data_IF_618532154424
#
_entry.id   IF_618532154424
#
_cell.length_a   1.000
_cell.length_b   1.000
_cell.length_c   1.000
_cell.angle_alpha   90.00
_cell.angle_beta   90.00
_cell.angle_gamma   90.00
#
_symmetry.space_group_name_H-M   'P 1'
#
loop_
_entity.id
_entity.type
_entity.pdbx_description
1 polymer ?
#
# COMPACT_ATOMS: atom_id res chain seq x y z
N UNK A 1 75.36 -35.86 -16.83
CA UNK A 1 74.03 -36.09 -17.97
C UNK A 1 72.81 -35.90 -17.31
N UNK A 2 72.01 -34.49 -17.14
CA UNK A 2 70.98 -33.94 -16.55
C UNK A 2 69.73 -34.39 -17.62
N UNK A 3 68.91 -34.91 -17.24
CA UNK A 3 67.79 -35.14 -18.26
C UNK A 3 66.81 -34.11 -17.95
N UNK A 4 66.02 -33.41 -18.73
CA UNK A 4 64.85 -32.02 -18.35
C UNK A 4 63.99 -32.95 -18.62
N UNK A 5 63.17 -32.64 -18.03
CA UNK A 5 61.44 -33.43 -18.16
C UNK A 5 60.52 -32.07 -18.80
N UNK A 6 60.09 -31.91 -19.64
CA UNK A 6 59.03 -30.72 -20.34
C UNK A 6 57.43 -31.26 -19.76
N UNK A 7 57.36 -30.80 -18.52
CA UNK A 7 55.77 -30.81 -18.30
C UNK A 7 54.97 -30.17 -19.44
N UNK A 8 53.81 -30.66 -19.88
CA UNK A 8 53.15 -30.05 -20.89
C UNK A 8 51.27 -30.11 -19.81
N UNK A 9 51.46 -28.46 -19.60
CA UNK A 9 49.96 -28.27 -19.03
C UNK A 9 49.20 -27.93 -19.84
N UNK A 10 48.25 -28.86 -20.21
CA UNK A 10 46.54 -29.02 -20.79
C UNK A 10 45.98 -28.42 -19.74
N UNK A 11 45.47 -27.22 -20.52
CA UNK A 11 44.32 -26.34 -20.07
C UNK A 11 43.06 -26.48 -20.51
N UNK A 12 42.29 -27.50 -19.60
CA UNK A 12 41.02 -27.70 -19.87
C UNK A 12 39.86 -26.64 -19.79
N UNK A 13 39.56 -25.75 -21.41
CA UNK A 13 38.43 -25.04 -21.02
C UNK A 13 37.06 -25.63 -20.74
N UNK A 14 36.98 -25.39 -19.54
CA UNK A 14 34.84 -25.87 -19.79
C UNK A 14 34.41 -24.81 -19.93
N UNK A 15 33.33 -25.00 -21.06
CA UNK A 15 32.31 -23.82 -21.21
C UNK A 15 31.18 -24.38 -20.70
N UNK A 16 31.15 -23.82 -19.73
CA UNK A 16 30.08 -23.46 -19.19
C UNK A 16 28.74 -23.12 -19.54
N UNK A 17 27.92 -24.16 -20.09
CA UNK A 17 26.48 -23.97 -20.44
C UNK A 17 25.45 -23.42 -19.38
N UNK A 18 25.47 -22.26 -19.81
CA UNK A 18 23.81 -21.71 -18.62
C UNK A 18 23.29 -21.85 -19.28
N UNK A 19 22.17 -22.53 -18.65
CA UNK A 19 20.60 -23.08 -19.01
C UNK A 19 19.99 -21.68 -18.57
N UNK A 20 20.05 -21.10 -19.56
CA UNK A 20 18.98 -20.02 -19.13
C UNK A 20 17.52 -20.63 -18.72
N UNK A 21 16.87 -20.38 -17.64
CA UNK A 21 15.59 -20.75 -17.03
C UNK A 21 14.81 -19.42 -17.71
N UNK A 22 13.93 -19.63 -18.87
CA UNK A 22 13.38 -18.88 -19.35
C UNK A 22 11.69 -18.97 -17.93
N UNK A 23 11.64 -18.43 -16.96
CA UNK A 23 10.53 -18.94 -16.15
C UNK A 23 9.47 -18.06 -16.87
N UNK A 24 8.42 -18.35 -17.24
CA UNK A 24 7.27 -17.37 -17.20
C UNK A 24 6.48 -16.81 -16.00
N UNK A 25 7.12 -15.56 -15.75
CA UNK A 25 6.60 -14.61 -15.18
C UNK A 25 5.28 -14.32 -15.48
N UNK A 26 4.20 -14.85 -15.07
CA UNK A 26 3.19 -14.15 -15.13
C UNK A 26 2.91 -12.63 -14.81
N UNK A 27 2.76 -11.73 -15.77
CA UNK A 27 1.91 -10.37 -15.98
C UNK A 27 2.68 -9.45 -14.57
N UNK A 28 4.16 -9.39 -14.94
CA UNK A 28 4.39 -8.43 -13.79
C UNK A 28 4.57 -7.37 -14.68
N UNK A 29 3.15 -6.08 -14.02
CA UNK A 29 3.01 -4.42 -14.91
C UNK A 29 4.26 -4.09 -13.88
N UNK A 30 4.93 -3.09 -14.35
CA UNK A 30 5.91 -2.86 -13.81
C UNK A 30 5.20 -1.90 -12.62
N UNK A 31 6.03 -1.96 -11.46
CA UNK A 31 5.17 -1.29 -10.00
C UNK A 31 6.24 0.26 -10.09
N UNK A 32 5.61 1.26 -9.85
CA UNK A 32 6.24 2.73 -9.97
C UNK A 32 6.10 2.72 -7.98
N UNK A 33 7.41 2.95 -8.08
CA UNK A 33 7.16 3.38 -6.09
C UNK A 33 6.68 4.76 -5.87
N UNK A 34 5.65 4.70 -4.58
CA UNK A 34 4.94 5.96 -4.00
C UNK A 34 6.05 6.80 -3.06
N UNK A 35 6.94 5.83 -2.45
CA UNK A 35 7.71 6.13 -1.73
C UNK A 35 9.12 5.82 -1.83
N UNK A 36 10.13 6.43 -1.97
CA UNK A 36 11.82 5.85 -2.00
C UNK A 36 12.44 5.40 -0.75
N UNK A 37 11.79 5.43 -0.03
CA UNK A 37 12.61 4.86 1.43
C UNK A 37 13.06 5.61 2.24
N UNK A 38 13.83 6.98 1.78
CA UNK A 38 14.11 8.24 1.91
C UNK A 38 13.78 9.26 2.50
N UNK A 39 12.95 9.82 1.37
CA UNK A 39 12.56 11.03 1.94
C UNK A 39 10.26 11.12 1.37
N UNK A 40 10.26 12.40 1.88
CA UNK A 40 8.12 12.01 1.98
C UNK A 40 8.01 12.39 0.31
N UNK A 41 9.15 12.67 -0.78
CA UNK A 41 8.94 13.02 -2.00
C UNK A 41 7.87 13.78 -2.48
N UNK A 42 6.90 12.85 -3.49
CA UNK A 42 5.64 13.30 -3.59
C UNK A 42 4.65 13.46 -2.95
N UNK A 43 4.91 13.75 -1.26
CA UNK A 43 4.06 13.60 -0.31
C UNK A 43 4.12 15.12 -0.04
N UNK A 44 2.70 15.36 0.81
CA UNK A 44 2.74 16.33 1.81
C UNK A 44 1.98 16.32 2.74
N UNK A 45 2.17 16.97 3.99
CA UNK A 45 1.14 16.76 5.48
C UNK A 45 -0.17 16.92 4.65
N UNK A 46 -0.96 16.19 5.16
CA UNK A 46 -2.55 16.07 4.91
C UNK A 46 -3.09 17.78 6.60
N UNK A 47 -4.01 18.62 5.48
CA UNK A 47 -4.36 19.33 6.32
C UNK A 47 -5.84 18.70 7.29
N UNK A 48 -5.65 18.70 8.19
CA UNK A 48 -5.67 17.84 9.48
C UNK A 48 -6.00 18.97 10.75
N UNK A 49 -6.54 19.18 11.53
CA UNK A 49 -6.48 19.64 12.68
C UNK A 49 -5.32 19.47 13.76
N UNK A 50 -4.48 19.79 14.16
CA UNK A 50 -3.36 19.52 14.84
C UNK A 50 -2.64 17.96 15.05
N UNK A 51 -2.29 17.65 13.45
CA UNK A 51 -1.71 16.40 13.89
C UNK A 51 -0.53 16.49 13.40
N UNK A 52 0.11 15.03 13.87
CA UNK A 52 1.35 14.82 13.87
C UNK A 52 1.95 14.60 12.98
N UNK A 53 3.12 15.72 13.06
CA UNK A 53 4.28 15.37 11.71
C UNK A 53 4.79 14.54 11.10
N UNK A 54 4.23 13.91 9.91
CA UNK A 54 4.78 12.78 9.21
C UNK A 54 6.16 12.83 8.84
N UNK A 55 7.14 11.27 8.82
CA UNK A 55 8.34 12.17 8.64
C UNK A 55 8.91 10.68 7.50
N UNK A 56 10.18 10.67 7.19
CA UNK A 56 10.60 9.37 6.63
C UNK A 56 12.19 9.03 7.36
N UNK A 57 11.89 7.63 7.76
CA UNK A 57 13.67 7.50 8.23
C UNK A 57 13.07 5.75 8.43
N UNK A 58 14.36 5.27 8.46
CA UNK A 58 14.81 3.94 8.26
C UNK A 58 14.35 2.72 7.31
N UNK A 59 14.10 3.43 5.79
CA UNK A 59 13.28 2.93 4.72
C UNK A 59 11.40 3.03 5.09
N UNK A 60 11.47 3.93 6.05
CA UNK A 60 10.06 3.76 6.48
C UNK A 60 9.12 5.04 6.39
N UNK A 61 7.87 5.49 6.06
CA UNK A 61 7.09 6.65 6.35
C UNK A 61 6.56 6.49 7.79
N UNK A 62 6.78 7.44 8.49
CA UNK A 62 6.22 7.24 9.43
C UNK A 62 4.71 8.60 10.22
N UNK A 63 3.79 8.29 10.32
CA UNK A 63 2.37 8.78 10.51
C UNK A 63 2.84 9.11 12.03
N UNK A 64 3.06 10.28 12.68
CA UNK A 64 2.80 9.91 14.52
C UNK A 64 1.62 10.16 14.50
N UNK A 65 0.96 10.01 15.56
CA UNK A 65 -0.44 10.42 16.19
C UNK A 65 -0.83 11.73 16.47
N UNK A 66 -1.73 12.28 16.18
CA UNK A 66 -2.29 13.32 16.24
C UNK A 66 -3.36 14.00 17.62
N UNK A 67 -4.03 14.85 17.45
CA UNK A 67 -5.16 14.87 18.71
C UNK A 67 -6.19 14.26 18.01
N UNK A 68 -6.27 14.13 16.73
CA UNK A 68 -7.64 13.26 16.06
C UNK A 68 -6.95 12.43 14.65
N UNK A 69 -6.90 13.30 13.99
CA UNK A 69 -6.08 12.51 12.47
C UNK A 69 -4.80 13.18 12.36
N UNK A 70 -4.18 12.15 11.44
CA UNK A 70 -2.69 12.32 11.26
C UNK A 70 -2.82 11.35 9.43
N UNK A 71 -1.75 12.62 8.77
CA UNK A 71 -2.24 11.85 7.67
C UNK A 71 -0.97 12.23 6.70
N UNK A 72 -0.91 11.92 5.17
CA UNK A 72 0.17 12.45 4.24
C UNK A 72 -0.90 12.35 3.09
N UNK A 73 -0.66 13.23 1.90
CA UNK A 73 -1.44 13.86 0.87
C UNK A 73 -0.82 13.60 -0.74
N UNK A 74 -0.52 12.97 -1.56
CA UNK A 74 -0.32 12.46 -2.77
C UNK A 74 -0.11 13.71 -3.54
N UNK A 75 1.06 14.74 -3.91
CA UNK A 75 0.93 15.94 -4.26
C UNK A 75 0.69 15.95 -5.89
N UNK A 76 1.29 14.46 -6.80
CA UNK A 76 1.05 14.31 -8.42
C UNK A 76 -0.18 14.20 -8.55
N UNK A 77 -0.44 13.89 -10.39
CA UNK A 77 -1.63 13.18 -10.52
C UNK A 77 -1.97 11.93 -10.18
N UNK A 78 -2.98 11.31 -10.23
CA UNK A 78 -3.06 9.63 -10.03
C UNK A 78 -4.64 9.07 -10.44
N UNK A 79 -4.55 7.99 -10.85
CA UNK A 79 -5.37 7.64 -12.22
C UNK A 79 -6.79 7.48 -11.19
N UNK A 80 -7.92 7.39 -11.55
CA UNK A 80 -9.18 7.40 -11.46
C UNK A 80 -9.30 6.06 -11.39
N UNK A 81 -8.73 5.51 -11.96
CA UNK A 81 -9.40 3.85 -12.21
C UNK A 81 -8.62 2.90 -13.12
N UNK A 82 -8.28 1.72 -12.74
CA UNK A 82 -7.76 0.63 -13.67
C UNK A 82 -6.16 0.73 -13.22
N UNK A 83 -6.46 0.65 -11.39
CA UNK A 83 -5.05 0.67 -11.06
C UNK A 83 -4.72 -0.45 -9.79
N UNK A 84 -3.86 -0.90 -9.44
CA UNK A 84 -3.34 -1.51 -8.09
C UNK A 84 -2.56 -0.80 -7.23
N UNK A 85 -2.71 -0.80 -6.23
CA UNK A 85 -2.00 -0.22 -4.67
C UNK A 85 -1.21 -1.20 -3.86
N UNK A 86 0.03 -1.37 -3.50
CA UNK A 86 0.83 -2.31 -2.62
C UNK A 86 1.49 -1.48 -1.52
N UNK A 87 1.07 -1.71 -0.30
CA UNK A 87 1.90 -1.02 0.68
C UNK A 87 2.19 -2.48 1.69
N UNK A 88 2.83 -1.95 2.95
CA UNK A 88 3.19 -2.88 3.90
C UNK A 88 2.86 -1.66 5.11
N UNK A 89 1.53 -1.65 6.34
CA UNK A 89 1.42 -1.08 6.94
C UNK A 89 1.90 -2.03 8.17
N UNK A 90 2.04 -0.88 9.01
CA UNK A 90 2.30 -1.63 10.56
C UNK A 90 1.70 -0.48 11.65
N UNK A 91 0.96 -0.78 12.61
CA UNK A 91 0.44 -0.32 13.95
C UNK A 91 1.47 0.02 14.87
N UNK A 92 2.33 0.94 15.14
CA UNK A 92 3.68 1.54 15.76
C UNK A 92 3.29 1.84 17.23
N UNK A 93 1.70 2.51 17.07
CA UNK A 93 1.05 2.85 18.65
C UNK A 93 -0.29 2.92 18.35
N UNK A 94 -0.75 3.36 19.65
CA UNK A 94 -2.22 3.77 19.82
C UNK A 94 -2.77 1.94 19.30
N UNK A 95 -4.11 2.34 19.22
CA UNK A 95 -4.75 1.52 19.18
C UNK A 95 -6.45 1.59 17.70
N UNK A 96 -6.04 2.57 17.46
CA UNK A 96 -7.38 2.55 16.16
C UNK A 96 -6.58 2.75 14.96
N UNK A 97 -7.47 3.24 14.13
CA UNK A 97 -6.72 2.47 12.28
C UNK A 97 -5.44 3.45 12.19
N UNK A 98 -4.90 2.32 11.80
CA UNK A 98 -3.59 2.57 11.24
C UNK A 98 -2.91 3.01 9.72
N UNK A 99 -3.85 2.66 9.14
CA UNK A 99 -3.99 2.58 7.29
C UNK A 99 -5.31 2.80 6.75
N UNK A 100 -5.61 4.24 7.03
CA UNK A 100 -7.03 4.58 6.03
C UNK A 100 -6.18 5.21 4.79
N UNK A 101 -6.33 4.31 3.66
CA UNK A 101 -5.66 4.66 2.41
C UNK A 101 -7.70 5.17 1.78
N UNK A 102 -7.02 6.32 1.33
CA UNK A 102 -8.20 7.25 0.58
C UNK A 102 -7.35 7.25 -0.76
N UNK A 103 -8.03 6.72 -1.54
CA UNK A 103 -7.70 6.72 -3.21
C UNK A 103 -9.41 7.25 -4.30
N UNK A 104 -8.64 7.25 -5.79
CA UNK A 104 -9.29 7.90 -6.47
C UNK A 104 -10.63 6.78 -6.72
N UNK A 105 -11.69 6.84 -6.98
CA UNK A 105 -12.92 5.69 -7.61
C UNK A 105 -13.79 6.77 -9.04
N UNK A 106 -13.30 6.18 -10.22
CA UNK A 106 -13.79 6.92 -11.19
C UNK A 106 -14.16 8.40 -11.02
N UNK A 107 -15.15 8.97 -10.82
CA UNK A 107 -15.06 10.48 -10.33
C UNK A 107 -15.26 11.07 -9.11
N UNK A 108 -15.48 9.86 -8.12
CA UNK A 108 -15.00 10.09 -6.48
C UNK A 108 -14.11 9.89 -5.84
N UNK A 109 -13.87 9.47 -4.45
CA UNK A 109 -12.85 8.85 -3.59
C UNK A 109 -13.36 7.91 -2.71
N UNK A 110 -12.96 6.89 -2.42
CA UNK A 110 -13.28 6.20 -1.33
C UNK A 110 -11.92 5.89 -0.05
N UNK A 111 -12.11 5.05 0.52
CA UNK A 111 -11.01 5.67 1.49
C UNK A 111 -11.53 4.02 2.45
N UNK A 112 -9.79 3.29 2.25
CA UNK A 112 -9.77 1.93 3.02
C UNK A 112 -9.36 1.93 4.15
N UNK A 113 -10.04 1.23 5.24
CA UNK A 113 -10.08 1.44 6.82
C UNK A 113 -9.31 -0.08 7.31
N UNK A 114 -7.92 0.05 8.10
CA UNK A 114 -7.82 -1.08 8.72
C UNK A 114 -7.48 -0.67 9.93
N UNK A 115 -7.89 -1.37 10.82
CA UNK A 115 -7.98 -1.33 12.04
C UNK A 115 -8.74 -0.24 13.19
N UNK A 116 -9.81 0.42 12.36
CA UNK A 116 -10.64 1.57 12.83
C UNK A 116 -11.91 0.93 13.90
N UNK A 117 -12.80 1.44 14.01
CA UNK A 117 -13.58 1.62 15.24
C UNK A 117 -13.43 0.85 16.62
N UNK A 118 -11.81 1.32 17.14
CA UNK A 118 -11.65 0.63 18.33
C UNK A 118 -10.65 -0.39 18.01
N UNK A 119 -10.22 -0.45 16.45
CA UNK A 119 -8.57 -1.28 16.32
C UNK A 119 -9.17 -2.16 15.62
N UNK A 120 -10.19 -2.74 15.53
CA UNK A 120 -10.18 -4.10 14.41
C UNK A 120 -11.36 -3.71 13.42
N UNK A 121 -12.29 -2.83 12.91
CA UNK A 121 -12.97 -2.79 11.67
C UNK A 121 -12.31 -2.84 10.74
N UNK A 122 -12.11 -3.40 9.69
CA UNK A 122 -11.55 -3.18 8.00
C UNK A 122 -13.06 -2.93 6.86
N UNK A 123 -12.69 -2.32 6.30
CA UNK A 123 -13.70 -2.19 4.92
C UNK A 123 -13.29 -0.81 4.35
N UNK A 124 -14.49 -0.38 3.44
CA UNK A 124 -14.61 0.59 2.52
C UNK A 124 -15.24 1.64 3.00
N UNK A 125 -14.94 2.89 3.28
CA UNK A 125 -15.56 4.18 3.63
C UNK A 125 -15.49 5.61 2.58
N UNK A 126 -17.09 5.69 1.96
CA UNK A 126 -18.20 5.04 2.16
C UNK A 126 -19.09 4.68 1.37
N UNK A 127 -19.71 3.68 1.30
CA UNK A 127 -20.39 3.21 0.51
C UNK A 127 -22.12 3.39 0.22
N UNK A 128 -22.51 3.80 -0.26
CA UNK A 128 -24.15 4.40 -0.34
C UNK A 128 -24.47 5.18 1.07
N UNK A 129 -22.94 5.79 1.36
CA UNK A 129 -23.51 6.87 2.62
C UNK A 129 -22.74 6.21 3.43
N UNK A 130 -22.78 4.58 3.91
CA UNK A 130 -22.60 4.05 4.82
C UNK A 130 -21.21 4.05 5.20
N UNK A 131 -20.51 4.12 6.60
CA UNK A 131 -18.99 4.01 6.63
C UNK A 131 -18.63 2.17 6.76
N UNK A 132 -17.02 2.46 7.30
CA UNK A 132 -16.71 0.59 6.58
C UNK A 132 -17.13 -0.08 7.64
N UNK A 133 -17.77 0.56 8.31
CA UNK A 133 -18.04 -0.60 9.65
C UNK A 133 -19.68 -1.21 9.95
N UNK A 134 -20.53 -0.81 8.83
CA UNK A 134 -21.81 -0.30 8.77
C UNK A 134 -22.21 -0.91 7.35
N UNK A 135 -21.66 -0.95 6.24
CA UNK A 135 -21.82 -2.10 4.99
C UNK A 135 -21.46 -3.07 4.52
N UNK A 136 -21.54 -4.11 3.30
CA UNK A 136 -21.05 -4.99 3.37
C UNK A 136 -19.54 -5.27 3.21
N UNK A 137 -18.49 -4.69 3.32
CA UNK A 137 -17.16 -4.50 3.11
C UNK A 137 -16.61 -4.99 4.66
N UNK A 138 -17.57 -4.74 5.82
CA UNK A 138 -17.07 -4.73 7.37
C UNK A 138 -16.67 -6.29 7.26
N UNK A 139 -15.71 -6.35 7.90
CA UNK A 139 -14.78 -7.46 8.76
C UNK A 139 -14.27 -6.62 9.81
N UNK A 140 -13.17 -8.03 10.19
CA UNK A 140 -12.48 -7.56 11.59
C UNK A 140 -11.32 -8.29 11.12
N UNK A 141 -10.37 -7.98 12.06
CA UNK A 141 -9.24 -8.41 11.85
C UNK A 141 -8.40 -8.07 13.72
N UNK A 142 -7.62 -8.52 14.59
CA UNK A 142 -6.99 -8.47 15.51
C UNK A 142 -6.14 -8.39 14.91
N UNK A 143 -5.75 -6.53 14.81
CA UNK A 143 -4.38 -6.08 14.40
C UNK A 143 -3.23 -6.44 15.92
N UNK A 144 -2.21 -6.67 15.61
CA UNK A 144 -1.05 -6.30 16.91
C UNK A 144 -0.06 -5.23 16.58
N UNK A 145 0.38 -4.52 17.33
CA UNK A 145 1.31 -3.53 17.52
C UNK A 145 2.42 -4.22 16.95
N UNK A 146 3.13 -3.03 16.22
CA UNK A 146 4.97 -3.74 16.10
C UNK A 146 4.64 -4.94 15.00
N UNK A 147 3.47 -4.81 14.39
CA UNK A 147 3.37 -6.54 13.59
C UNK A 147 3.63 -5.43 11.74
N UNK A 148 4.17 -6.03 10.89
CA UNK A 148 3.20 -5.62 9.59
C UNK A 148 2.47 -6.79 9.06
N UNK A 149 1.85 -6.12 8.16
CA UNK A 149 0.45 -6.03 7.06
C UNK A 149 1.21 -6.09 5.59
N UNK A 150 0.81 -6.54 4.94
CA UNK A 150 0.76 -6.51 3.48
C UNK A 150 -0.61 -5.84 3.12
N UNK A 151 -0.80 -5.08 2.59
CA UNK A 151 -1.91 -4.82 2.14
C UNK A 151 -2.02 -4.31 0.60
N UNK A 152 -3.04 -4.98 -0.23
CA UNK A 152 -2.88 -4.56 -1.82
C UNK A 152 -4.80 -4.33 -2.08
N UNK A 153 -4.93 -3.00 -2.97
CA UNK A 153 -5.99 -2.51 -3.42
C UNK A 153 -6.08 -2.70 -4.44
N UNK A 154 -7.15 -3.16 -5.53
CA UNK A 154 -7.36 -3.27 -6.62
C UNK A 154 -8.17 -2.22 -7.04
N UNK A 155 -8.09 -1.36 -8.25
CA UNK A 155 -9.66 -0.24 -8.77
C UNK A 155 -9.61 -0.44 -10.02
N UNK A 156 -10.99 -1.08 -10.22
CA UNK A 156 -11.39 -1.29 -11.99
C UNK A 156 -12.21 -0.14 -11.87
N UNK A 157 -13.01 -0.18 -13.48
CA UNK A 157 -14.30 0.38 -13.38
C UNK A 157 -15.52 0.33 -12.87
N UNK A 158 -15.57 -1.31 -12.18
CA UNK A 158 -16.78 -1.97 -11.58
C UNK A 158 -16.72 -2.53 -10.66
N UNK A 159 -15.35 -2.17 -9.97
CA UNK A 159 -14.76 -3.13 -8.73
C UNK A 159 -13.72 -2.44 -8.04
N UNK A 160 -14.38 -2.81 -6.69
CA UNK A 160 -12.94 -2.37 -5.64
C UNK A 160 -12.71 -3.75 -5.39
N UNK A 161 -11.75 -4.00 -4.76
CA UNK A 161 -10.98 -5.29 -4.21
C UNK A 161 -9.44 -5.05 -3.21
N UNK A 162 -9.88 -5.58 -2.01
CA UNK A 162 -8.68 -5.47 -1.50
C UNK A 162 -8.35 -6.82 -0.41
N UNK A 163 -6.99 -6.93 -0.44
CA UNK A 163 -6.39 -8.41 0.47
C UNK A 163 -5.97 -7.31 1.47
N UNK A 164 -5.98 -8.12 2.40
CA UNK A 164 -5.04 -7.80 3.37
C UNK A 164 -3.80 -9.49 3.57
N UNK A 165 -3.01 -8.92 3.94
CA UNK A 165 -1.76 -10.20 3.44
C UNK A 165 -2.60 -11.17 2.49
N UNK A 166 -3.12 -12.70 2.33
CA UNK A 166 -3.73 -13.08 1.30
C UNK A 166 -4.74 -13.36 1.65
N UNK A 167 -5.54 -12.63 2.19
CA UNK A 167 -7.00 -12.69 2.41
C UNK A 167 -7.61 -11.40 1.88
N UNK A 168 -8.31 -11.86 0.75
CA UNK A 168 -9.16 -10.89 -0.05
C UNK A 168 -10.43 -10.60 1.44
N UNK A 169 -10.70 -9.18 1.63
CA UNK A 169 -10.72 -8.32 2.76
C UNK A 169 -12.45 -7.57 2.48
N UNK A 170 -11.83 -7.15 0.61
CA UNK A 170 -13.15 -6.25 0.01
C UNK A 170 -13.27 -6.97 -1.19
N UNK A 171 -14.51 -7.18 -1.85
CA UNK A 171 -14.97 -7.30 -2.96
C UNK A 171 -16.22 -6.82 -3.21
N UNK A 172 -16.25 -5.03 -3.79
CA UNK A 172 -16.98 -4.40 -3.78
C UNK A 172 -17.42 -4.12 -5.33
N UNK A 173 -18.92 -4.33 -5.99
CA UNK A 173 -18.85 -3.92 -6.93
C UNK A 173 -19.62 -2.16 -7.14
N UNK A 174 -18.91 -1.38 -7.82
CA UNK A 174 -18.97 0.02 -8.24
C UNK A 174 -20.05 0.67 -8.64
N UNK A 175 -20.71 -0.62 -9.53
CA UNK A 175 -22.16 -0.15 -10.39
C UNK A 175 -23.19 0.31 -9.45
N UNK A 176 -23.44 1.81 -10.18
CA UNK A 176 -24.70 1.91 -9.74
C UNK A 176 -24.70 2.38 -7.54
N UNK A 177 -23.77 2.65 -7.55
CA UNK A 177 -23.52 3.04 -6.31
C UNK A 177 -22.68 4.38 -5.86
N UNK A 178 -23.51 5.06 -5.12
CA UNK A 178 -22.79 5.98 -4.03
C UNK A 178 -21.43 6.32 -3.60
N UNK A 179 -20.36 6.16 -3.93
CA UNK A 179 -19.50 6.32 -3.51
C UNK A 179 -18.52 7.33 -2.98
N UNK A 180 -18.09 7.68 -1.99
CA UNK A 180 -17.88 8.90 -1.28
C UNK A 180 -16.94 8.34 0.20
N UNK A 181 -16.01 9.34 0.76
CA UNK A 181 -15.14 9.82 1.86
C UNK A 181 -15.99 10.29 2.89
N UNK A 182 -15.81 9.90 3.88
CA UNK A 182 -16.15 10.68 5.41
C UNK A 182 -15.71 12.18 5.38
N UNK A 183 -16.27 12.84 5.95
CA UNK A 183 -15.72 14.68 5.64
C UNK A 183 -14.33 14.63 6.69
N UNK A 184 -14.17 13.79 8.00
CA UNK A 184 -13.22 14.17 8.52
C UNK A 184 -11.78 13.68 7.86
N UNK A 185 -11.89 12.63 6.92
CA UNK A 185 -10.84 12.21 5.96
C UNK A 185 -11.24 12.98 4.46
N UNK A 186 -11.54 13.81 4.42
CA UNK A 186 -11.16 14.57 2.96
C UNK A 186 -9.80 15.21 2.58
N UNK A 187 -9.49 15.79 3.52
CA UNK A 187 -8.31 16.17 3.39
C UNK A 187 -6.92 15.40 3.00
N UNK A 188 -7.27 13.80 2.67
CA UNK A 188 -6.90 13.04 2.51
C UNK A 188 -6.75 12.87 0.96
N UNK A 189 -7.58 13.64 0.30
CA UNK A 189 -7.73 13.20 -1.58
C UNK A 189 -7.03 14.00 -1.92
N UNK A 190 -6.57 14.12 -3.28
CA UNK A 190 -6.81 12.82 -4.45
C UNK A 190 -6.82 11.21 -3.73
N UNK A 191 -5.44 11.26 -3.00
CA UNK A 191 -4.50 9.55 -2.31
C UNK A 191 -4.03 9.95 -1.64
N UNK A 192 -4.44 9.16 -0.39
CA UNK A 192 -3.88 10.24 1.01
C UNK A 192 -3.62 8.78 1.60
N UNK A 193 -2.75 8.74 2.72
CA UNK A 193 -2.49 7.77 3.64
C UNK A 193 -3.11 8.79 5.42
N UNK A 194 -3.93 7.75 6.59
CA UNK A 194 -4.26 8.87 7.36
C UNK A 194 -4.27 7.47 8.85
N UNK A 195 -4.20 8.13 9.73
CA UNK A 195 -4.43 7.48 10.97
C UNK A 195 -5.06 8.18 12.16
N UNK A 196 -5.89 7.32 12.79
CA UNK A 196 -6.69 7.85 13.80
C UNK A 196 -6.15 8.26 15.76
N UNK A 197 -5.73 8.59 15.88
CA UNK A 197 -4.96 8.49 17.13
C UNK A 197 -3.82 7.61 17.54
N UNK A 198 -3.46 7.16 16.33
CA UNK A 198 -2.87 5.85 16.13
C UNK A 198 -1.08 6.14 15.52
N UNK A 199 -0.15 6.00 16.00
CA UNK A 199 1.02 5.91 14.92
C UNK A 199 1.14 4.62 14.78
N UNK A 200 1.37 4.94 12.80
CA UNK A 200 1.88 4.41 11.66
C UNK A 200 3.33 3.99 11.11
N UNK A 201 3.30 2.95 10.71
CA UNK A 201 4.89 2.85 10.22
C UNK A 201 4.05 2.36 8.54
N UNK A 202 5.15 2.80 7.60
CA UNK A 202 4.40 2.40 6.22
C UNK A 202 5.60 2.19 5.29
N UNK A 203 5.56 1.20 4.68
CA UNK A 203 6.91 1.14 3.59
C UNK A 203 6.53 0.21 2.11
N UNK A 204 7.47 0.31 1.18
CA UNK A 204 6.91 -0.58 0.02
C UNK A 204 5.68 -0.10 -0.61
N UNK A 205 5.36 1.09 -0.85
CA UNK A 205 4.37 1.60 -1.29
C UNK A 205 4.68 2.11 -2.41
N UNK A 206 3.85 1.70 -3.59
CA UNK A 206 3.65 1.02 -5.00
C UNK A 206 2.71 0.89 -5.45
N UNK A 207 2.35 1.65 -7.05
CA UNK A 207 1.33 1.19 -8.11
C UNK A 207 1.82 0.99 -8.91
N UNK A 208 0.70 0.54 -9.53
CA UNK A 208 0.41 0.08 -11.01
C UNK A 208 -0.22 0.24 -11.91
N UNK A 209 -0.14 0.44 -13.42
CA UNK A 209 -1.65 0.32 -13.82
C UNK A 209 -1.84 -0.97 -14.76
N UNK A 210 -2.96 -1.07 -14.30
CA UNK A 210 -3.66 -2.22 -14.91
C UNK A 210 -3.77 -2.51 -16.51
N UNK A 211 -3.59 -3.20 -16.87
CA UNK A 211 -3.77 -3.73 -18.36
C UNK A 211 -5.28 -3.58 -18.32
N UNK A 212 -5.69 -3.00 -19.60
CA UNK A 212 -6.97 -2.56 -20.44
C UNK A 212 -7.32 -4.02 -20.82
#
# INVERSE_FOLDING_TARGET
>A
MIRLLTCVSIVACLAGCQLATTGKNGHNGNWAPLFDGTSLGGWKQSDFLNPGVAYAGDRKLIIPAGEVLSGITWTADFPKMGYEIRLEAMRAGGSDFFCGLTFPVNDSFASLILGGWGGTVCGISSLDGEDAANNETTTSTNFKNGIWYSVRLRVTKNKLEAWLQNEQIVDADTKDREIGVRIEVEGSRPLGLATFQTTAALRNISWRKLAE
#
